data_IF_650824327838
#
_entry.id   IF_650824327838
#
_cell.length_a   1.000
_cell.length_b   1.000
_cell.length_c   1.000
_cell.angle_alpha   90.00
_cell.angle_beta   90.00
_cell.angle_gamma   90.00
#
_symmetry.space_group_name_H-M   'P 1'
#
loop_
_entity.id
_entity.type
_entity.pdbx_description
1 polymer ?
#
# COMPACT_ATOMS: atom_id res chain seq x y z
N UNK A 1 19.84 14.19 -4.23
CA UNK A 1 19.73 12.45 -4.08
C UNK A 1 18.34 12.91 -4.98
N UNK A 2 18.44 11.61 -5.54
CA UNK A 2 18.05 11.42 -7.02
C UNK A 2 16.85 10.06 -7.13
N UNK A 3 15.95 10.24 -6.66
CA UNK A 3 14.67 8.92 -7.15
C UNK A 3 15.03 8.18 -8.41
N UNK A 4 15.97 7.34 -8.42
CA UNK A 4 15.77 6.64 -10.06
C UNK A 4 15.40 5.36 -9.72
N UNK A 5 14.33 5.40 -10.39
CA UNK A 5 13.11 4.07 -10.20
C UNK A 5 13.70 3.11 -11.11
N UNK A 6 15.04 2.66 -10.94
CA UNK A 6 15.84 2.14 -12.28
C UNK A 6 15.10 0.22 -11.75
N UNK A 7 14.94 -0.13 -13.09
CA UNK A 7 14.52 -1.65 -13.03
C UNK A 7 15.19 -2.85 -13.49
N UNK A 8 16.54 -2.27 -13.05
CA UNK A 8 17.80 -3.25 -13.36
C UNK A 8 18.59 -3.60 -12.31
N UNK A 9 17.80 -2.99 -10.58
CA UNK A 9 18.32 -3.93 -9.61
C UNK A 9 17.33 -4.08 -8.86
N UNK A 10 16.52 -5.33 -8.99
CA UNK A 10 15.00 -5.68 -8.33
C UNK A 10 15.75 -6.92 -7.68
N UNK A 11 15.76 -7.05 -6.49
CA UNK A 11 15.98 -8.09 -5.27
C UNK A 11 14.14 -8.83 -5.88
N UNK A 12 14.54 -10.17 -5.95
CA UNK A 12 13.16 -11.18 -6.31
C UNK A 12 12.52 -11.40 -4.64
N UNK A 13 12.74 -10.78 -3.79
CA UNK A 13 12.06 -10.61 -2.56
C UNK A 13 10.93 -9.30 -1.83
N UNK A 14 11.06 -8.47 -3.31
CA UNK A 14 10.07 -7.36 -3.47
C UNK A 14 9.92 -6.54 -4.65
N UNK A 15 8.77 -7.36 -5.28
CA UNK A 15 8.28 -7.30 -6.40
C UNK A 15 6.45 -7.76 -6.48
N UNK A 16 5.72 -6.88 -6.36
CA UNK A 16 4.40 -7.42 -7.28
C UNK A 16 3.42 -5.80 -7.05
N UNK A 17 4.09 -4.54 -8.35
CA UNK A 17 3.04 -3.56 -8.43
C UNK A 17 3.10 -3.84 -10.12
N UNK A 18 1.45 -4.46 -10.00
CA UNK A 18 0.96 -5.48 -11.33
C UNK A 18 -0.65 -3.80 -11.81
N UNK A 19 0.46 -3.44 -12.62
CA UNK A 19 -0.71 -2.63 -13.55
C UNK A 19 -1.39 -3.02 -14.51
N UNK A 20 -2.61 -2.82 -14.60
CA UNK A 20 -3.60 -3.07 -15.35
C UNK A 20 -3.57 -1.86 -16.52
N UNK A 21 -3.08 -1.99 -17.61
CA UNK A 21 -3.51 -1.16 -18.89
C UNK A 21 -4.38 -1.94 -19.77
N UNK A 22 -5.67 -0.91 -19.93
CA UNK A 22 -7.08 -1.79 -20.99
C UNK A 22 -7.08 -0.40 -21.74
N UNK A 23 -7.01 -0.70 -23.04
CA UNK A 23 -7.05 0.45 -24.56
C UNK A 23 -8.91 0.56 -24.61
N UNK A 24 -9.71 1.33 -24.10
CA UNK A 24 -10.73 1.42 -24.74
C UNK A 24 -11.59 2.94 -25.05
N UNK A 25 -11.97 2.99 -25.78
CA UNK A 25 -12.89 4.54 -26.23
C UNK A 25 -14.16 4.90 -25.71
N UNK A 26 -14.18 5.74 -25.11
CA UNK A 26 -15.76 6.92 -25.49
C UNK A 26 -16.30 7.31 -23.78
N UNK A 27 -16.99 8.29 -24.08
CA UNK A 27 -18.21 8.24 -23.40
C UNK A 27 -18.03 8.89 -21.79
N UNK A 28 -18.29 10.66 -21.94
CA UNK A 28 -18.69 11.29 -20.74
C UNK A 28 -19.88 11.42 -20.34
N UNK A 29 -20.41 10.96 -19.07
CA UNK A 29 -21.67 11.96 -18.57
C UNK A 29 -21.23 11.88 -17.22
N UNK A 30 -21.60 12.75 -16.19
CA UNK A 30 -21.28 13.24 -15.11
C UNK A 30 -22.43 12.70 -14.18
N UNK A 31 -22.01 12.43 -13.00
CA UNK A 31 -22.29 11.75 -11.41
C UNK A 31 -22.22 12.93 -10.51
N UNK A 32 -23.92 13.50 -10.20
CA UNK A 32 -23.74 14.29 -8.52
C UNK A 32 -23.76 13.40 -7.85
N UNK A 33 -22.64 14.15 -6.68
CA UNK A 33 -22.72 13.40 -5.27
C UNK A 33 -22.71 14.55 -4.15
N UNK A 34 -23.74 13.44 -2.80
CA UNK A 34 -24.36 14.14 -1.85
C UNK A 34 -23.65 14.65 -1.10
N UNK A 35 -23.57 16.34 -0.73
CA UNK A 35 -22.64 17.07 -0.23
C UNK A 35 -22.47 16.35 1.37
N UNK A 36 -23.47 15.74 1.73
CA UNK A 36 -23.63 15.50 3.60
C UNK A 36 -22.46 14.52 3.96
N UNK A 37 -21.53 13.88 2.56
CA UNK A 37 -20.41 13.07 3.32
C UNK A 37 -19.15 13.11 3.15
N UNK A 38 -18.87 14.37 2.19
CA UNK A 38 -17.52 14.89 1.89
C UNK A 38 -17.43 15.50 2.83
N UNK A 39 -17.64 16.09 3.46
CA UNK A 39 -16.64 17.08 4.29
C UNK A 39 -15.98 16.16 5.43
N UNK A 40 -16.17 14.79 5.70
CA UNK A 40 -15.21 14.47 6.80
C UNK A 40 -13.51 13.82 5.98
N UNK A 41 -14.15 13.03 4.70
CA UNK A 41 -13.36 12.49 3.90
C UNK A 41 -12.52 13.49 3.36
N UNK A 42 -12.47 14.62 2.74
CA UNK A 42 -11.30 15.61 2.10
C UNK A 42 -10.75 16.41 2.99
N UNK A 43 -11.28 16.63 4.44
CA UNK A 43 -10.75 17.38 5.83
C UNK A 43 -9.44 16.40 6.03
N UNK A 44 -9.97 14.93 5.84
CA UNK A 44 -8.47 13.76 6.39
C UNK A 44 -7.99 14.20 5.26
N UNK A 45 -7.89 14.02 3.98
CA UNK A 45 -7.14 13.66 2.36
C UNK A 45 -6.56 15.14 2.71
N UNK A 46 -6.98 16.25 2.83
CA UNK A 46 -6.33 17.67 2.79
C UNK A 46 -4.84 17.65 4.06
N UNK A 47 -5.58 17.12 4.95
CA UNK A 47 -4.77 16.82 6.56
C UNK A 47 -3.04 15.92 5.59
N UNK A 48 -3.21 15.21 5.25
CA UNK A 48 -2.43 14.38 5.27
C UNK A 48 -1.64 14.78 3.83
N UNK A 49 -2.12 15.49 3.04
CA UNK A 49 -1.61 15.54 1.59
C UNK A 49 -0.80 17.25 1.67
N UNK A 50 -1.71 18.01 2.79
CA UNK A 50 -0.46 19.02 3.91
C UNK A 50 1.01 18.44 4.64
N UNK A 51 1.09 17.11 5.10
CA UNK A 51 1.81 16.57 6.30
C UNK A 51 2.66 15.97 5.03
N UNK A 52 2.80 15.20 3.47
CA UNK A 52 3.50 14.97 2.48
C UNK A 52 4.34 15.92 2.24
N UNK A 53 3.56 17.18 2.39
CA UNK A 53 4.23 18.52 1.56
C UNK A 53 5.34 19.40 2.90
N UNK A 54 4.78 19.00 4.19
CA UNK A 54 5.91 19.53 5.65
C UNK A 54 7.53 19.07 5.18
N UNK A 55 7.24 18.01 4.34
CA UNK A 55 8.58 16.79 4.97
C UNK A 55 9.25 16.24 3.40
N UNK A 56 9.51 17.57 2.41
CA UNK A 56 9.67 17.38 1.16
C UNK A 56 10.34 18.20 0.41
N UNK A 57 11.52 18.64 -0.14
CA UNK A 57 11.88 19.58 -0.82
C UNK A 57 10.98 19.84 -2.06
N UNK A 58 10.34 21.03 -2.63
CA UNK A 58 10.22 21.48 -3.36
C UNK A 58 10.27 20.71 -4.81
N UNK A 59 9.45 19.79 -5.55
CA UNK A 59 9.85 19.49 -6.40
C UNK A 59 11.38 18.56 -7.35
N UNK A 60 11.23 17.35 -6.67
CA UNK A 60 12.21 16.26 -7.13
C UNK A 60 11.57 16.04 -9.02
N UNK A 61 12.82 16.48 -10.00
CA UNK A 61 11.68 15.87 -11.11
C UNK A 61 11.39 14.52 -11.63
N UNK A 62 10.23 14.46 -11.88
CA UNK A 62 9.58 12.89 -12.24
C UNK A 62 10.36 12.15 -13.36
N UNK A 63 11.86 11.60 -13.43
CA UNK A 63 12.45 10.77 -14.42
C UNK A 63 11.51 9.14 -14.17
N UNK A 64 10.68 8.92 -15.32
CA UNK A 64 10.13 7.86 -15.81
C UNK A 64 11.23 7.23 -16.52
N UNK A 65 11.77 6.03 -16.36
CA UNK A 65 12.49 5.14 -17.06
C UNK A 65 11.42 3.89 -17.41
N UNK A 66 11.13 3.66 -18.49
CA UNK A 66 10.14 2.74 -19.25
C UNK A 66 11.06 1.23 -18.74
N UNK A 67 10.79 0.36 -17.98
CA UNK A 67 10.56 -0.71 -17.70
C UNK A 67 10.64 -1.68 -18.79
N UNK A 68 11.86 -2.13 -19.13
CA UNK A 68 11.62 -3.79 -19.91
C UNK A 68 11.06 -4.47 -19.66
N UNK A 69 9.66 -4.67 -20.63
CA UNK A 69 8.62 -6.05 -20.73
C UNK A 69 10.07 -7.35 -19.64
N UNK A 70 8.97 -7.44 -18.79
CA UNK A 70 9.56 -8.89 -17.96
C UNK A 70 9.19 -10.15 -18.67
N UNK A 71 9.92 -10.72 -18.75
CA UNK A 71 9.50 -12.22 -19.97
C UNK A 71 8.82 -13.27 -20.59
N UNK A 72 8.87 -14.02 -19.01
CA UNK A 72 8.42 -15.83 -18.99
C UNK A 72 7.85 -15.99 -17.87
N UNK A 73 7.27 -15.84 -16.42
CA UNK A 73 6.59 -15.21 -15.25
C UNK A 73 6.94 -16.68 -14.40
N UNK A 74 7.88 -16.12 -13.02
CA UNK A 74 8.21 -16.89 -12.10
C UNK A 74 7.23 -17.07 -11.32
N UNK A 75 6.89 -18.12 -10.33
CA UNK A 75 5.64 -18.71 -9.23
C UNK A 75 6.62 -18.98 -8.66
N UNK A 76 5.76 -19.05 -6.97
CA UNK A 76 6.03 -20.11 -5.95
C UNK A 76 5.28 -21.25 -5.47
N UNK A 77 4.80 -21.77 -6.14
CA UNK A 77 3.45 -22.28 -5.76
C UNK A 77 3.67 -23.81 -7.01
N UNK A 78 3.10 -24.75 -6.57
CA UNK A 78 3.04 -26.08 -7.61
C UNK A 78 1.80 -26.87 -6.45
N UNK A 79 0.47 -27.32 -7.69
CA UNK A 79 0.33 -27.32 -9.04
C UNK A 79 -0.27 -25.81 -9.17
N UNK A 80 -0.06 -25.42 -10.71
CA UNK A 80 -0.20 -24.11 -11.05
C UNK A 80 -1.86 -23.79 -10.59
N UNK A 81 -1.77 -22.66 -10.11
CA UNK A 81 -3.48 -22.17 -10.33
C UNK A 81 -4.07 -21.83 -11.64
N UNK A 82 -5.22 -21.98 -12.04
CA UNK A 82 -5.52 -21.68 -13.48
C UNK A 82 -6.18 -20.45 -13.41
N UNK A 83 -5.25 -20.01 -14.49
CA UNK A 83 -5.79 -18.82 -15.27
C UNK A 83 -6.58 -17.73 -15.06
N UNK A 84 -5.42 -16.52 -15.52
CA UNK A 84 -6.09 -14.79 -16.05
C UNK A 84 -5.02 -14.56 -16.92
N UNK A 85 -4.96 -14.16 -17.88
CA UNK A 85 -4.11 -13.54 -18.78
C UNK A 85 -3.42 -12.78 -18.48
N UNK A 86 -3.88 -11.56 -17.14
CA UNK A 86 -3.12 -10.90 -16.42
C UNK A 86 -1.93 -11.86 -15.88
N UNK A 87 -1.71 -13.08 -15.89
CA UNK A 87 -0.62 -13.22 -15.34
C UNK A 87 0.64 -13.97 -16.07
N UNK A 88 0.12 -14.15 -17.03
CA UNK A 88 0.70 -14.73 -18.42
C UNK A 88 2.67 -14.18 -18.74
N UNK A 89 2.69 -12.84 -17.84
CA UNK A 89 3.65 -11.84 -18.27
C UNK A 89 4.55 -10.94 -17.95
N UNK A 90 5.48 -11.71 -16.39
CA UNK A 90 6.31 -11.48 -15.68
C UNK A 90 7.75 -12.39 -16.19
N UNK A 91 8.41 -12.75 -15.60
CA UNK A 91 10.20 -13.61 -15.86
C UNK A 91 10.24 -14.85 -14.85
N UNK A 92 10.75 -16.20 -15.47
CA UNK A 92 11.13 -17.48 -15.07
C UNK A 92 12.56 -17.10 -15.92
N UNK A 93 13.75 -17.31 -14.46
CA UNK A 93 14.68 -18.02 -14.82
C UNK A 93 15.58 -18.65 -13.70
N UNK A 94 16.09 -19.85 -14.39
CA UNK A 94 17.16 -20.49 -13.16
C UNK A 94 18.50 -19.76 -13.29
N UNK A 95 18.54 -19.16 -11.63
CA UNK A 95 19.52 -18.62 -11.79
C UNK A 95 20.32 -19.36 -10.69
N UNK A 96 21.37 -19.81 -10.91
CA UNK A 96 22.45 -20.10 -9.63
C UNK A 96 23.10 -19.36 -9.69
N UNK A 97 23.31 -19.75 -7.48
CA UNK A 97 23.44 -18.54 -6.36
C UNK A 97 22.68 -17.71 -6.64
N UNK A 98 21.45 -17.28 -7.34
CA UNK A 98 20.47 -16.19 -6.82
C UNK A 98 20.53 -15.42 -5.70
N UNK A 99 20.79 -15.95 -4.00
CA UNK A 99 20.68 -15.58 -3.27
C UNK A 99 22.27 -14.65 -2.41
N UNK A 100 23.27 -15.33 -3.42
CA UNK A 100 24.22 -15.00 -2.84
C UNK A 100 24.28 -13.36 -4.10
N UNK A 101 23.85 -13.56 -5.39
CA UNK A 101 24.25 -12.52 -6.36
C UNK A 101 23.01 -11.17 -5.94
N UNK A 102 22.12 -11.41 -5.06
CA UNK A 102 21.02 -10.40 -4.18
C UNK A 102 21.91 -9.98 -3.19
N UNK A 103 22.87 -9.11 -3.62
CA UNK A 103 23.82 -7.82 -2.73
C UNK A 103 22.82 -7.05 -2.05
N UNK A 104 22.61 -6.85 -1.25
CA UNK A 104 21.33 -6.07 0.29
C UNK A 104 21.35 -4.77 0.21
N UNK A 105 22.33 -4.31 -0.79
CA UNK A 105 22.44 -2.86 -0.97
C UNK A 105 20.86 -1.91 -0.82
N UNK A 106 19.72 -2.53 -1.28
CA UNK A 106 18.53 -2.38 -1.64
C UNK A 106 17.46 -2.40 0.00
N UNK A 107 18.10 -3.27 0.43
CA UNK A 107 16.81 -3.52 1.76
C UNK A 107 18.03 -3.08 2.91
N UNK A 108 19.26 -2.58 3.19
CA UNK A 108 20.11 -1.99 3.91
C UNK A 108 19.96 -0.08 3.77
N UNK A 109 19.43 0.33 2.32
CA UNK A 109 19.15 1.59 1.90
C UNK A 109 17.48 1.94 2.63
N UNK A 110 16.78 1.15 2.94
CA UNK A 110 15.37 1.19 3.56
C UNK A 110 15.33 1.37 5.04
N UNK A 111 16.48 0.75 5.49
CA UNK A 111 16.97 0.84 6.87
C UNK A 111 17.80 1.50 6.98
N UNK A 112 18.44 1.91 6.64
CA UNK A 112 19.40 3.10 6.67
C UNK A 112 17.97 4.58 7.29
N UNK A 113 17.27 4.72 5.80
CA UNK A 113 16.63 5.60 5.66
C UNK A 113 15.28 6.03 6.82
N UNK A 114 15.00 4.70 7.59
CA UNK A 114 14.17 4.51 9.00
C UNK A 114 14.69 4.93 9.66
N UNK A 115 16.57 4.87 9.77
CA UNK A 115 16.69 5.24 10.99
C UNK A 115 17.28 6.61 10.49
N UNK A 116 17.86 7.35 9.44
CA UNK A 116 17.62 8.89 9.44
C UNK A 116 16.72 9.58 9.62
N UNK A 117 15.24 8.93 9.27
CA UNK A 117 14.51 9.50 9.77
C UNK A 117 13.53 9.44 11.11
N UNK A 118 14.29 8.64 11.81
CA UNK A 118 14.10 8.98 13.09
C UNK A 118 15.18 9.72 13.68
N UNK A 119 16.36 10.18 13.22
CA UNK A 119 17.02 11.06 13.67
C UNK A 119 16.94 12.34 13.80
N UNK A 120 16.77 12.69 12.47
CA UNK A 120 16.54 13.75 11.51
C UNK A 120 15.12 14.32 11.61
N UNK A 121 14.21 13.42 11.27
CA UNK A 121 12.46 13.71 11.49
C UNK A 121 12.44 14.53 10.04
N UNK A 122 13.39 14.39 8.60
CA UNK A 122 13.06 15.20 7.79
C UNK A 122 12.38 14.68 6.60
N UNK A 123 12.30 13.49 6.88
CA UNK A 123 11.28 12.30 5.40
C UNK A 123 11.04 11.29 6.33
N UNK A 124 10.04 10.74 5.74
CA UNK A 124 8.72 9.36 5.84
C UNK A 124 8.68 8.69 5.00
N UNK A 125 10.31 7.66 5.12
CA UNK A 125 10.43 6.49 4.08
C UNK A 125 9.48 5.57 4.01
N UNK A 126 9.14 5.02 4.92
CA UNK A 126 8.32 3.96 5.69
C UNK A 126 7.26 3.57 4.36
N UNK A 127 6.25 4.90 4.86
CA UNK A 127 4.85 4.89 3.89
C UNK A 127 4.64 5.83 2.95
N UNK A 128 5.05 7.21 3.57
CA UNK A 128 4.22 8.27 3.44
C UNK A 128 4.85 8.76 2.40
N UNK A 129 6.05 8.68 2.14
CA UNK A 129 6.78 8.83 0.67
C UNK A 129 6.59 8.27 -0.53
N UNK A 130 6.60 6.97 -0.01
CA UNK A 130 6.04 6.37 -1.12
C UNK A 130 4.63 6.29 -1.95
N UNK A 131 3.17 7.05 -1.19
CA UNK A 131 2.51 7.44 -1.57
C UNK A 131 2.66 8.70 -2.05
N UNK A 132 3.27 9.61 -1.47
CA UNK A 132 3.53 10.78 -2.55
C UNK A 132 3.91 10.10 -3.94
N UNK A 133 4.65 9.67 -4.02
CA UNK A 133 5.41 9.30 -5.51
C UNK A 133 4.70 8.04 -6.59
N UNK A 134 3.76 7.83 -5.32
CA UNK A 134 2.29 7.29 -6.05
C UNK A 134 1.55 8.38 -6.32
N UNK A 135 1.22 9.56 -6.10
CA UNK A 135 0.78 10.73 -6.42
C UNK A 135 1.47 11.34 -7.36
N UNK A 136 2.76 11.42 -7.55
CA UNK A 136 2.87 11.70 -8.56
C UNK A 136 3.20 10.72 -9.97
N UNK A 137 3.07 9.36 -9.43
CA UNK A 137 2.77 8.06 -11.01
C UNK A 137 1.40 8.24 -11.15
N UNK A 138 0.34 9.05 -10.27
CA UNK A 138 -1.06 9.01 -10.93
C UNK A 138 -1.03 10.65 -11.66
N UNK A 139 -0.19 11.86 -11.35
CA UNK A 139 -0.03 12.68 -12.70
C UNK A 139 0.45 12.37 -13.69
N UNK A 140 1.64 11.63 -14.08
CA UNK A 140 1.60 11.19 -15.20
C UNK A 140 0.36 9.98 -15.90
N UNK A 141 0.32 9.14 -14.93
CA UNK A 141 -0.78 8.00 -15.85
C UNK A 141 -2.06 9.06 -16.48
N UNK A 142 -2.14 10.10 -15.56
CA UNK A 142 -3.79 10.51 -16.33
C UNK A 142 -3.26 11.81 -17.07
N UNK A 143 -1.74 11.74 -17.52
CA UNK A 143 -1.24 12.68 -18.79
C UNK A 143 -0.91 12.00 -20.62
N UNK A 144 -1.09 10.45 -20.44
CA UNK A 144 -0.47 9.84 -21.36
C UNK A 144 -1.94 9.72 -21.68
N UNK A 145 -1.83 9.70 -23.25
CA UNK A 145 -2.99 9.68 -24.16
C UNK A 145 -3.27 8.04 -24.43
N UNK A 146 -2.56 7.18 -23.99
CA UNK A 146 -2.86 5.84 -24.34
C UNK A 146 -3.39 4.81 -22.64
N UNK A 147 -3.83 5.71 -22.28
CA UNK A 147 -4.31 5.74 -20.75
C UNK A 147 -5.71 5.86 -20.49
N UNK A 148 -6.89 5.41 -20.07
CA UNK A 148 -7.96 6.21 -19.43
C UNK A 148 -7.80 6.52 -18.08
N UNK A 149 -7.88 7.96 -17.92
CA UNK A 149 -7.80 8.23 -16.68
C UNK A 149 -8.83 7.90 -15.79
N UNK A 150 -9.66 7.37 -15.70
CA UNK A 150 -10.98 7.16 -14.87
C UNK A 150 -10.54 5.68 -14.40
N UNK A 151 -9.70 4.56 -15.13
CA UNK A 151 -9.84 3.45 -15.29
C UNK A 151 -8.43 2.81 -14.80
N UNK A 152 -7.79 3.32 -13.78
CA UNK A 152 -6.12 3.22 -12.82
C UNK A 152 -6.44 2.98 -11.65
N UNK A 153 -6.33 1.20 -11.75
CA UNK A 153 -6.15 0.48 -10.28
C UNK A 153 -5.13 0.25 -9.33
N UNK A 154 -4.96 0.02 -7.85
CA UNK A 154 -4.09 -0.19 -7.64
C UNK A 154 -4.11 -1.70 -6.72
N UNK A 155 -2.64 -2.13 -6.44
CA UNK A 155 -2.80 -3.37 -5.68
C UNK A 155 -1.03 -3.33 -5.29
N UNK A 156 -1.12 -3.96 -4.50
CA UNK A 156 0.01 -4.49 -3.40
C UNK A 156 0.23 -5.22 -2.57
N UNK A 157 0.93 -6.19 -2.24
CA UNK A 157 1.19 -7.08 -1.23
C UNK A 157 2.24 -5.96 -0.35
N UNK A 158 2.03 -7.05 1.06
CA UNK A 158 2.53 -6.46 2.33
C UNK A 158 2.45 -5.14 2.79
N UNK A 159 3.50 -4.27 2.57
CA UNK A 159 4.38 -3.43 2.58
C UNK A 159 3.54 -2.24 1.36
N UNK A 160 3.87 -2.79 -0.13
CA UNK A 160 3.19 -2.02 -1.39
C UNK A 160 1.48 -2.40 -0.88
N UNK A 161 1.08 -3.34 -0.12
CA UNK A 161 -0.23 -3.68 0.27
C UNK A 161 -0.71 -2.07 1.00
N UNK A 162 0.19 -2.10 2.04
CA UNK A 162 -0.31 -0.13 2.30
C UNK A 162 0.19 0.35 1.95
N UNK A 163 1.18 0.86 0.97
CA UNK A 163 1.16 2.04 0.15
C UNK A 163 -0.09 1.94 -0.70
N UNK A 164 -0.95 0.75 -1.45
CA UNK A 164 -2.05 0.76 -2.14
C UNK A 164 -3.19 1.20 -1.64
N UNK A 165 -3.68 0.73 -0.51
CA UNK A 165 -4.43 1.59 0.76
C UNK A 165 -4.05 3.14 1.19
N UNK A 166 -3.22 3.55 1.35
CA UNK A 166 -2.77 4.62 1.61
C UNK A 166 -2.67 6.07 0.65
N UNK A 167 -2.12 5.57 -1.06
CA UNK A 167 -2.49 5.95 -2.69
C UNK A 167 -3.43 6.25 -2.70
N UNK A 168 -4.65 4.89 -2.26
CA UNK A 168 -6.25 4.94 -2.76
C UNK A 168 -6.70 6.14 -1.80
N UNK A 169 -6.55 5.90 -0.20
CA UNK A 169 -7.03 6.66 0.59
C UNK A 169 -6.65 8.36 -0.06
N UNK A 170 -5.82 8.60 -0.12
CA UNK A 170 -5.49 10.48 -0.41
C UNK A 170 -5.36 10.78 -1.95
N UNK A 171 -5.24 9.96 -2.53
CA UNK A 171 -5.79 10.36 -4.06
C UNK A 171 -7.21 9.23 -4.54
N UNK A 172 -7.54 10.19 -5.33
CA UNK A 172 -9.21 10.15 -6.10
C UNK A 172 -9.05 9.36 -6.92
N UNK A 173 -8.12 9.60 -7.96
CA UNK A 173 -7.85 9.11 -9.32
C UNK A 173 -7.63 7.58 -9.68
N UNK A 174 -7.35 7.09 -8.50
CA UNK A 174 -7.09 5.25 -8.56
C UNK A 174 -8.51 5.20 -7.87
N UNK A 175 -9.18 4.70 -9.40
CA UNK A 175 -10.78 3.73 -9.24
C UNK A 175 -10.72 2.60 -8.28
N UNK A 176 -10.14 2.10 -8.13
CA UNK A 176 -10.43 0.64 -7.50
C UNK A 176 -8.86 0.54 -7.18
N UNK A 177 -9.36 -0.11 -5.82
CA UNK A 177 -7.88 -0.93 -5.02
C UNK A 177 -8.23 -2.24 -4.30
N UNK A 178 -7.00 -2.94 -4.26
CA UNK A 178 -7.47 -4.34 -3.77
C UNK A 178 -5.74 -4.68 -2.98
N UNK A 179 -5.60 -3.98 -1.59
CA UNK A 179 -4.48 -4.45 -1.03
C UNK A 179 -4.58 -5.52 -0.48
N UNK A 180 -3.42 -5.90 -0.57
CA UNK A 180 -3.25 -7.63 -0.07
C UNK A 180 -2.19 -7.59 1.49
N UNK A 181 -2.67 -7.98 2.53
CA UNK A 181 -2.01 -8.72 3.64
C UNK A 181 -1.19 -7.47 4.01
N UNK A 182 -1.43 -6.07 4.11
CA UNK A 182 -1.13 -4.50 4.23
C UNK A 182 -2.07 -4.20 5.09
N UNK A 183 -3.69 -4.17 4.83
CA UNK A 183 -4.59 -3.54 6.01
C UNK A 183 -4.40 -4.11 7.43
N UNK A 184 -3.97 -2.98 8.66
CA UNK A 184 -4.05 -3.25 9.78
C UNK A 184 -4.28 -1.95 10.53
N UNK A 185 -4.53 -2.20 11.73
CA UNK A 185 -5.19 -1.13 13.04
C UNK A 185 -3.88 -0.82 13.88
N UNK A 186 -3.16 -0.12 13.47
CA UNK A 186 -1.98 0.41 13.89
C UNK A 186 -2.39 0.99 15.58
N UNK A 187 -3.18 2.10 15.38
CA UNK A 187 -3.52 2.61 17.20
C UNK A 187 -3.90 1.34 17.92
N UNK A 188 -4.96 0.31 17.60
CA UNK A 188 -5.42 -1.02 17.99
C UNK A 188 -4.42 -1.63 18.48
N UNK A 189 -3.41 -1.91 17.26
CA UNK A 189 -2.19 -2.82 17.63
C UNK A 189 -0.85 -2.39 18.67
N UNK A 190 -0.86 -1.12 18.94
CA UNK A 190 -0.60 -0.43 20.08
C UNK A 190 -0.68 -0.99 21.12
N UNK A 191 -2.28 -0.56 21.43
CA UNK A 191 -2.84 -0.70 22.99
C UNK A 191 -3.24 -1.99 23.24
N UNK A 192 -3.04 -3.18 22.12
CA UNK A 192 -3.69 -4.51 22.48
C UNK A 192 -2.47 -5.03 22.83
N UNK A 193 -1.22 -4.63 22.55
CA UNK A 193 -0.16 -5.74 22.69
C UNK A 193 0.46 -6.65 21.13
N UNK A 194 -0.35 -5.94 19.99
CA UNK A 194 -0.04 -6.88 18.86
C UNK A 194 0.76 -6.36 17.78
N UNK A 195 1.76 -5.24 17.94
CA UNK A 195 2.34 -4.39 17.49
C UNK A 195 4.10 -4.72 16.80
N UNK A 196 4.24 -6.62 17.80
CA UNK A 196 5.46 -6.99 17.99
C UNK A 196 5.56 -7.29 16.48
N UNK A 197 5.16 -8.16 15.61
CA UNK A 197 5.67 -8.80 14.78
C UNK A 197 5.42 -7.61 13.52
N UNK A 198 4.75 -6.14 13.41
CA UNK A 198 4.81 -4.89 12.27
C UNK A 198 6.27 -4.30 12.58
N UNK A 199 6.86 -3.97 13.96
CA UNK A 199 8.42 -3.83 14.12
C UNK A 199 9.18 -4.55 13.64
N UNK A 200 9.17 -5.88 14.36
CA UNK A 200 10.34 -7.25 13.71
C UNK A 200 10.55 -6.80 12.40
N UNK A 201 9.54 -6.75 11.79
CA UNK A 201 9.72 -6.40 10.11
C UNK A 201 10.55 -4.95 9.52
N UNK A 202 10.99 -4.21 10.45
CA UNK A 202 12.01 -3.04 10.28
C UNK A 202 12.73 -2.23 11.63
N UNK A 203 13.04 -3.73 12.01
CA UNK A 203 13.05 -3.55 13.43
C UNK A 203 14.34 -2.47 13.74
N UNK A 204 15.64 -2.27 13.41
CA UNK A 204 16.63 -1.43 13.20
C UNK A 204 16.29 -0.14 14.04
N UNK A 205 15.12 0.50 13.41
CA UNK A 205 14.80 1.83 13.94
C UNK A 205 13.81 2.12 15.21
N UNK A 206 13.88 0.88 15.41
CA UNK A 206 12.96 0.88 16.61
C UNK A 206 14.13 0.68 18.12
N UNK A 207 15.09 -0.41 17.36
CA UNK A 207 16.47 -0.62 18.50
C UNK A 207 16.90 0.64 18.58
N UNK A 208 17.31 2.01 17.46
CA UNK A 208 18.06 2.60 17.97
C UNK A 208 17.24 3.84 18.32
N UNK A 209 15.82 3.77 17.89
CA UNK A 209 15.18 4.98 19.09
C UNK A 209 14.95 4.49 20.66
N UNK A 210 14.84 2.90 20.70
CA UNK A 210 15.26 2.52 22.06
C UNK A 210 16.65 2.91 22.90
N UNK A 211 17.31 2.76 22.10
CA UNK A 211 18.71 3.38 22.46
C UNK A 211 19.11 5.08 23.16
N UNK A 212 18.63 6.13 21.99
CA UNK A 212 18.45 7.07 22.14
C UNK A 212 17.14 7.45 22.95
N UNK A 213 16.36 6.61 23.35
CA UNK A 213 15.38 7.33 24.41
C UNK A 213 16.06 6.07 25.75
N UNK A 214 16.77 5.86 25.80
CA UNK A 214 17.38 5.55 27.20
C UNK A 214 17.05 4.03 27.58
N UNK A 215 15.80 3.51 26.91
CA UNK A 215 15.35 2.38 27.31
C UNK A 215 16.11 1.11 27.53
N UNK A 216 15.57 -0.14 27.88
CA UNK A 216 16.20 -1.45 28.24
C UNK A 216 15.53 -2.53 27.28
N UNK A 217 14.28 -1.97 27.12
CA UNK A 217 13.68 -2.53 25.83
C UNK A 217 12.90 -1.95 24.96
N UNK A 218 12.28 -2.02 23.80
CA UNK A 218 11.23 -1.64 23.07
C UNK A 218 10.04 -2.16 24.05
N UNK A 219 9.14 -0.79 23.81
CA UNK A 219 7.95 -0.47 24.78
C UNK A 219 6.83 0.00 24.30
N UNK A 220 5.94 0.35 24.58
CA UNK A 220 4.90 0.49 24.07
C UNK A 220 4.80 2.17 23.70
N UNK A 221 5.85 3.04 24.40
CA UNK A 221 6.32 4.23 24.05
C UNK A 221 7.18 4.50 23.34
N UNK A 222 8.41 3.59 23.23
CA UNK A 222 9.15 3.63 21.77
C UNK A 222 8.58 3.70 20.92
N UNK A 223 7.29 2.26 20.52
CA UNK A 223 6.49 2.40 19.54
C UNK A 223 5.47 3.80 19.03
N UNK A 224 4.97 4.08 19.84
CA UNK A 224 4.17 5.87 19.67
C UNK A 224 5.46 6.73 18.85
N UNK A 225 6.42 7.11 20.22
CA UNK A 225 7.46 7.82 19.16
C UNK A 225 8.25 8.13 18.17
N UNK A 226 8.58 6.25 17.82
CA UNK A 226 8.86 6.00 16.41
C UNK A 226 7.65 6.19 15.25
N UNK A 227 6.40 5.74 15.26
CA UNK A 227 5.56 6.21 14.67
C UNK A 227 5.44 7.44 14.37
N UNK A 228 5.33 8.07 15.67
CA UNK A 228 4.65 9.71 15.63
C UNK A 228 6.08 10.29 14.63
N UNK A 229 7.52 10.12 14.81
CA UNK A 229 8.28 10.69 13.62
C UNK A 229 8.61 10.36 12.71
N UNK A 230 8.29 9.50 12.16
CA UNK A 230 8.74 8.69 10.72
C UNK A 230 7.73 8.55 9.57
N UNK A 231 6.03 8.35 10.61
CA UNK A 231 4.76 8.31 9.74
C UNK A 231 3.60 9.22 10.80
N UNK A 232 3.75 10.62 10.72
CA UNK A 232 3.15 11.30 12.13
C UNK A 232 1.42 11.33 11.44
N UNK A 233 1.04 10.82 12.51
CA UNK A 233 -0.67 10.18 12.43
C UNK A 233 -1.15 8.73 12.32
N UNK A 234 0.26 8.40 11.92
CA UNK A 234 -0.36 6.66 11.30
C UNK A 234 -1.13 5.86 12.21
N UNK A 235 -0.73 6.05 13.34
CA UNK A 235 -1.78 5.54 15.00
C UNK A 235 -2.23 6.61 15.18
N UNK A 236 -2.92 7.19 14.19
CA UNK A 236 -4.31 8.28 15.07
C UNK A 236 -4.63 8.24 14.10
N UNK A 237 -5.22 9.63 13.56
CA UNK A 237 -5.99 10.18 12.30
C UNK A 237 -6.04 9.69 10.62
N UNK A 238 -4.55 9.08 10.39
CA UNK A 238 -5.30 7.99 9.14
C UNK A 238 -4.52 6.67 9.57
N UNK A 239 -5.04 6.49 10.55
CA UNK A 239 -5.19 4.94 10.58
C UNK A 239 -6.72 4.24 9.97
N UNK A 240 -6.44 3.03 9.73
CA UNK A 240 -7.22 2.52 8.85
C UNK A 240 -9.24 2.82 9.72
N UNK A 241 -9.62 2.81 10.85
CA UNK A 241 -10.41 3.70 11.29
C UNK A 241 -10.69 4.98 10.67
N UNK A 242 -10.07 5.94 9.93
CA UNK A 242 -10.41 6.92 9.37
C UNK A 242 -9.98 7.01 7.65
N UNK A 243 -9.09 6.31 7.57
CA UNK A 243 -8.73 6.18 6.31
C UNK A 243 -9.67 5.50 4.98
N UNK A 244 -9.45 4.19 5.84
CA UNK A 244 -10.14 2.97 5.05
C UNK A 244 -11.99 3.31 4.73
N UNK A 245 -12.50 3.92 5.63
CA UNK A 245 -14.08 4.28 5.42
C UNK A 245 -13.82 5.54 4.21
N UNK A 246 -13.05 6.28 4.34
CA UNK A 246 -12.71 7.64 3.02
C UNK A 246 -12.63 7.13 1.83
N UNK A 247 -12.09 6.06 1.14
CA UNK A 247 -11.86 5.91 0.13
C UNK A 247 -13.68 5.45 -0.29
N UNK A 248 -14.40 4.85 -0.05
CA UNK A 248 -16.01 5.20 -0.33
C UNK A 248 -16.23 6.26 -1.34
N UNK A 249 -17.18 6.20 -2.40
CA UNK A 249 -17.58 5.07 -3.05
C UNK A 249 -16.98 4.03 -3.57
N UNK A 250 -15.39 4.45 -3.91
CA UNK A 250 -14.96 3.36 -4.56
C UNK A 250 -14.48 2.40 -4.56
N UNK A 251 -14.51 1.25 -5.28
CA UNK A 251 -13.95 -0.53 -5.24
C UNK A 251 -12.93 -0.37 -4.48
N UNK A 252 -12.97 -0.86 -3.11
CA UNK A 252 -11.87 -1.65 -2.16
C UNK A 252 -12.28 -2.90 -1.45
N UNK A 253 -11.44 -4.09 -2.48
CA UNK A 253 -11.53 -5.53 -1.38
C UNK A 253 -9.92 -4.95 -0.70
N UNK A 254 -10.38 -5.61 0.38
CA UNK A 254 -8.98 -5.98 1.31
C UNK A 254 -8.65 -8.04 1.65
N UNK A 255 -7.91 -7.65 1.77
CA UNK A 255 -7.23 -9.22 1.54
C UNK A 255 -6.37 -9.64 2.52
N UNK A 256 -6.63 -10.49 3.44
CA UNK A 256 -6.11 -10.59 4.55
C UNK A 256 -5.58 -11.97 5.10
N UNK A 257 -4.76 -12.70 5.52
CA UNK A 257 -4.44 -13.64 6.33
C UNK A 257 -5.44 -13.74 7.76
N UNK A 258 -6.57 -14.76 8.08
CA UNK A 258 -6.93 -14.95 9.62
C UNK A 258 -5.75 -14.88 10.69
N UNK A 259 -4.47 -15.23 10.38
CA UNK A 259 -3.38 -15.49 11.18
C UNK A 259 -2.18 -14.36 11.25
N UNK A 260 -2.52 -13.69 10.39
CA UNK A 260 -1.23 -12.79 10.09
C UNK A 260 -1.03 -11.78 11.51
N UNK A 261 0.61 -11.70 11.97
CA UNK A 261 0.47 -11.24 13.26
C UNK A 261 0.66 -9.82 12.85
N UNK A 262 0.96 -9.60 11.55
CA UNK A 262 1.38 -8.13 10.95
C UNK A 262 0.27 -7.12 10.57
N UNK A 263 -0.72 -8.13 10.87
CA UNK A 263 -2.20 -7.19 10.05
C UNK A 263 -3.68 -8.33 10.55
N UNK A 264 -3.61 -7.74 12.33
CA UNK A 264 -4.54 -8.83 13.12
C UNK A 264 -6.06 -8.15 13.15
N UNK A 265 -6.52 -9.55 12.59
CA UNK A 265 -7.76 -9.42 12.30
C UNK A 265 -8.63 -8.42 13.22
N UNK A 266 -8.77 -8.39 14.65
CA UNK A 266 -9.50 -7.81 15.56
C UNK A 266 -8.98 -6.24 15.32
N UNK A 267 -7.78 -5.90 14.77
CA UNK A 267 -7.46 -4.44 14.32
C UNK A 267 -7.94 -4.09 13.61
N UNK A 268 -8.80 -5.09 12.06
CA UNK A 268 -9.73 -4.46 11.21
C UNK A 268 -11.13 -4.67 11.39
N UNK A 269 -11.84 -4.75 12.49
CA UNK A 269 -12.78 -5.22 12.78
C UNK A 269 -13.54 -3.53 12.67
N UNK A 270 -13.19 -2.55 13.54
CA UNK A 270 -13.71 -1.52 13.32
C UNK A 270 -13.13 -1.17 12.31
N UNK A 271 -12.29 -0.86 11.40
CA UNK A 271 -12.28 -0.01 10.29
C UNK A 271 -13.28 -0.60 9.36
N UNK A 272 -13.38 -1.94 9.00
CA UNK A 272 -14.81 -2.99 8.34
C UNK A 272 -15.93 -2.15 8.96
N UNK A 273 -16.33 -2.20 10.31
CA UNK A 273 -17.65 -1.48 10.33
C UNK A 273 -17.85 -0.54 10.12
N UNK A 274 -17.16 0.38 10.00
CA UNK A 274 -17.02 1.59 9.89
C UNK A 274 -17.13 2.29 7.90
N UNK A 275 -16.36 1.36 7.52
CA UNK A 275 -16.19 1.11 6.02
C UNK A 275 -17.77 1.15 5.13
N UNK A 276 -18.38 -0.20 6.08
CA UNK A 276 -19.73 -0.92 5.37
C UNK A 276 -20.43 0.28 5.71
N UNK A 277 -20.38 1.44 6.76
CA UNK A 277 -21.56 2.10 7.19
C UNK A 277 -21.07 3.07 6.21
N UNK A 278 -19.61 3.41 5.53
CA UNK A 278 -19.63 4.85 4.71
C UNK A 278 -20.08 4.05 3.49
N UNK A 279 -19.87 2.85 2.84
CA UNK A 279 -20.34 2.73 1.34
C UNK A 279 -21.64 2.27 1.29
N UNK A 280 -22.60 2.10 2.44
CA UNK A 280 -24.20 2.14 2.41
C UNK A 280 -24.39 3.15 2.62
N UNK A 281 -24.17 4.08 3.10
CA UNK A 281 -24.48 5.65 3.16
C UNK A 281 -24.12 6.16 1.73
N UNK A 282 -23.36 5.75 0.99
CA UNK A 282 -23.21 6.04 -0.53
C UNK A 282 -23.32 5.28 -1.62
N UNK A 283 -24.81 4.40 -0.90
CA UNK A 283 -25.41 3.83 -2.21
C UNK A 283 -24.30 2.35 -3.01
N UNK A 284 -23.26 2.52 -1.56
CA UNK A 284 -22.44 1.60 -3.44
C UNK A 284 -22.12 0.00 -2.02
N UNK A 285 -22.97 -0.38 -1.65
CA UNK A 285 -22.24 -1.23 -0.12
C UNK A 285 -21.91 -2.72 -1.14
N UNK A 286 -21.98 -2.67 -3.15
CA UNK A 286 -21.31 -3.66 -3.42
C UNK A 286 -19.69 -3.60 -4.44
N UNK A 287 -19.46 -2.47 -3.70
CA UNK A 287 -18.20 -1.83 -3.88
C UNK A 287 -17.27 -2.33 -2.86
N UNK A 288 -17.29 -2.57 -1.60
CA UNK A 288 -16.39 -2.94 -0.66
C UNK A 288 -16.60 -4.39 -0.34
N UNK A 289 -15.52 -5.29 -0.38
CA UNK A 289 -15.11 -6.76 0.10
C UNK A 289 -14.45 -6.51 1.04
N UNK A 290 -14.44 -7.63 2.11
CA UNK A 290 -13.17 -7.86 3.21
C UNK A 290 -13.07 -9.60 2.78
N UNK A 291 -12.00 -9.83 2.85
CA UNK A 291 -11.78 -11.67 2.58
C UNK A 291 -10.82 -11.70 3.98
N UNK A 292 -10.35 -12.76 4.25
CA UNK A 292 -9.97 -13.44 5.69
C UNK A 292 -9.98 -14.85 5.35
N UNK A 293 -8.52 -15.73 5.36
CA UNK A 293 -8.21 -16.71 4.90
C UNK A 293 -8.07 -17.38 6.16
N UNK A 294 -8.56 -18.30 6.59
CA UNK A 294 -8.42 -18.75 7.74
C UNK A 294 -7.04 -20.11 8.18
N UNK A 295 -5.91 -20.51 8.66
CA UNK A 295 -4.80 -20.84 8.92
C UNK A 295 -3.91 -20.51 8.01
N UNK A 296 -4.03 -19.17 7.60
CA UNK A 296 -3.36 -18.30 6.84
C UNK A 296 -2.41 -17.11 7.29
N UNK A 297 -1.23 -16.93 7.80
CA UNK A 297 -0.40 -15.64 8.26
C UNK A 297 -0.31 -14.85 7.76
N UNK A 298 1.54 -14.25 7.40
CA UNK A 298 1.65 -13.48 6.69
C UNK A 298 2.21 -13.55 5.65
N UNK A 299 1.65 -14.25 4.62
CA UNK A 299 1.54 -14.86 2.81
C UNK A 299 0.11 -14.30 2.20
N UNK A 300 0.88 -14.47 0.70
CA UNK A 300 0.17 -14.21 -0.13
C UNK A 300 -0.10 -15.12 -0.91
N UNK A 301 -1.39 -16.15 -1.14
CA UNK A 301 -2.07 -17.25 -1.62
C UNK A 301 -2.26 -16.61 -2.74
N UNK A 302 -2.56 -18.05 -3.69
CA UNK A 302 -2.62 -17.96 -5.42
C UNK A 302 -4.24 -17.27 -5.21
N UNK A 303 -5.07 -17.67 -3.85
CA UNK A 303 -6.37 -17.22 -4.18
C UNK A 303 -6.45 -15.68 -3.56
N UNK A 304 -5.81 -15.10 -2.85
CA UNK A 304 -5.56 -13.39 -2.77
C UNK A 304 -5.47 -12.49 -4.24
N UNK A 305 -4.28 -13.63 -4.68
CA UNK A 305 -3.99 -13.07 -5.77
C UNK A 305 -5.11 -13.06 -7.61
N UNK A 306 -5.59 -14.02 -7.20
CA UNK A 306 -7.47 -14.24 -8.09
C UNK A 306 -8.40 -13.17 -7.91
N UNK A 307 -8.63 -13.16 -6.16
CA UNK A 307 -9.62 -12.61 -6.24
C UNK A 307 -9.41 -10.73 -6.15
N UNK A 308 -7.75 -10.56 -5.63
CA UNK A 308 -7.16 -9.04 -6.58
C UNK A 308 -7.69 -8.78 -8.14
N UNK A 309 -7.12 -10.02 -9.18
CA UNK A 309 -7.61 -9.62 -10.50
C UNK A 309 -8.96 -9.81 -10.86
N UNK A 310 -9.45 -10.56 -10.52
CA UNK A 310 -11.01 -10.25 -10.21
C UNK A 310 -11.68 -9.42 -10.00
N UNK A 311 -11.30 -8.60 -8.94
CA UNK A 311 -11.66 -7.07 -8.25
C UNK A 311 -11.37 -6.19 -9.26
N UNK A 312 -10.29 -6.07 -10.12
CA UNK A 312 -9.81 -5.30 -11.04
C UNK A 312 -10.42 -5.30 -12.10
N UNK A 313 -10.67 -6.67 -12.67
CA UNK A 313 -11.46 -6.70 -13.96
C UNK A 313 -12.72 -6.33 -13.74
N UNK A 314 -13.48 -6.96 -12.52
CA UNK A 314 -15.15 -6.41 -12.49
C UNK A 314 -14.89 -4.60 -12.80
N UNK A 315 -13.99 -3.90 -12.10
CA UNK A 315 -14.41 -2.43 -11.91
C UNK A 315 -13.17 -1.99 -13.03
N UNK A 316 -12.40 -2.17 -13.99
CA UNK A 316 -12.13 -1.33 -15.11
C UNK A 316 -12.45 -1.76 -15.93
N UNK A 317 -12.69 -3.47 -16.47
CA UNK A 317 -13.56 -3.34 -18.17
C UNK A 317 -14.92 -3.00 -18.10
N UNK A 318 -14.85 -2.50 -17.56
CA UNK A 318 -16.58 -1.44 -17.87
C UNK A 318 -16.31 0.07 -18.74
#
# INVERSE_FOLDING_TARGET
>A
MTNIISSSSISPLICFFVFFFWLGHGGAQGIQHSAAAINGADKIRSQFLHLLRTRRSPQVPLTVEPSKPVRHPLFQQVPTPTFSEAMESCPKADIKNLKERLKEENFYLHTEALVSSWIKGDTMPFLFDTVWDLIKLADYLTQRKDIDPKRIGITGESLGGMHAWFAAFVDTRYAVAAPIIGVQGFRWAIDNDKWQARIDSIKAVFEEARVDLGKSAIDKEVVKKVWNRIAPGLASIFDSPYSIPAIAPRPLLILNGADDPRCPLDGIKTPTKRARKAYAKAHSSKNFKLIVQPGIGHEMTSLMVKEASDWMDRFLKQ
#
